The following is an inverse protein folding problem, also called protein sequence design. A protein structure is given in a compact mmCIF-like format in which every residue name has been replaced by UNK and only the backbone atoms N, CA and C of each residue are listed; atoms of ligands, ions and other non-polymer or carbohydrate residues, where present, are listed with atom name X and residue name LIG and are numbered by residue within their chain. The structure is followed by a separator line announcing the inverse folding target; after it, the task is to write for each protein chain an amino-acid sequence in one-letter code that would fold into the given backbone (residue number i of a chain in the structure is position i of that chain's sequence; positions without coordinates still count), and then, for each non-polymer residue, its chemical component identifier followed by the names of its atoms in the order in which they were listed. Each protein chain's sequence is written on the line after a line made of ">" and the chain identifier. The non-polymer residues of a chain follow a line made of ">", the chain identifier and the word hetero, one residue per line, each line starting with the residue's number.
data_IF_981872047007
#
_entry.id   IF_981872047007
#
_cell.length_a   1.000
_cell.length_b   1.000
_cell.length_c   1.000
_cell.angle_alpha   90.00
_cell.angle_beta   90.00
_cell.angle_gamma   90.00
#
_symmetry.space_group_name_H-M   'P 1'
#
loop_
_entity.id
_entity.type
_entity.pdbx_description
1 polymer ?
#
# COMPACT_ATOMS: atom_id res chain seq x y z
N UNK A 1 0.54 -22.42 -18.63
CA UNK A 1 1.77 -21.15 -18.53
C UNK A 1 2.08 -21.04 -16.93
N UNK A 2 3.01 -20.20 -16.66
CA UNK A 2 3.73 -19.97 -15.36
C UNK A 2 3.21 -18.90 -14.80
N UNK A 3 2.81 -18.56 -13.76
CA UNK A 3 2.32 -17.25 -12.89
C UNK A 3 3.02 -16.11 -13.10
N UNK A 4 3.08 -15.11 -13.01
CA UNK A 4 4.20 -13.81 -13.41
C UNK A 4 3.15 -12.59 -12.71
N UNK A 5 4.25 -11.78 -11.54
CA UNK A 5 4.28 -10.90 -11.04
C UNK A 5 4.94 -9.53 -10.93
N UNK A 6 4.54 -8.25 -11.31
CA UNK A 6 4.81 -7.78 -11.61
C UNK A 6 4.93 -6.47 -10.33
N UNK A 7 6.15 -5.81 -9.69
CA UNK A 7 5.80 -4.16 -9.06
C UNK A 7 6.72 -2.99 -9.50
N UNK A 8 5.99 -1.81 -9.01
CA UNK A 8 6.55 -0.95 -9.63
C UNK A 8 6.14 0.30 -8.85
N UNK A 9 7.41 0.60 -7.82
CA UNK A 9 7.32 1.67 -6.80
C UNK A 9 7.53 2.91 -7.04
N UNK A 10 7.28 3.95 -6.35
CA UNK A 10 7.55 5.40 -6.50
C UNK A 10 7.96 5.86 -5.02
N UNK A 11 8.22 6.71 -4.46
CA UNK A 11 8.08 7.73 -3.34
C UNK A 11 7.13 7.70 -2.57
N UNK A 12 6.26 6.44 -2.24
CA UNK A 12 4.64 6.27 -1.19
C UNK A 12 4.11 5.70 -1.26
N UNK A 13 4.08 4.84 -2.49
CA UNK A 13 3.84 3.05 -2.31
C UNK A 13 4.51 2.30 -3.46
N UNK A 14 4.13 0.80 -3.19
CA UNK A 14 4.11 0.05 -3.83
C UNK A 14 2.97 -0.39 -5.13
N UNK A 15 2.99 -0.32 -6.25
CA UNK A 15 1.88 -1.12 -7.06
C UNK A 15 2.34 -2.43 -7.18
N UNK A 16 1.71 -3.54 -7.34
CA UNK A 16 2.08 -4.96 -7.16
C UNK A 16 1.14 -5.78 -8.41
N UNK A 17 0.93 -6.32 -9.24
CA UNK A 17 0.27 -6.83 -10.42
C UNK A 17 0.17 -8.29 -10.25
N UNK A 18 -0.11 -9.34 -10.67
CA UNK A 18 -0.25 -10.06 -11.29
C UNK A 18 -1.29 -10.93 -12.33
N UNK A 19 -0.01 -12.26 -12.88
CA UNK A 19 -1.17 -12.82 -14.27
C UNK A 19 -1.10 -14.35 -14.02
N UNK A 20 -2.33 -15.48 -13.96
CA UNK A 20 -1.99 -16.71 -13.63
C UNK A 20 -2.29 -16.82 -15.55
N UNK A 21 -2.49 -16.63 -16.36
CA UNK A 21 -2.42 -16.49 -17.72
C UNK A 21 -3.95 -17.19 -17.96
N UNK A 22 -4.82 -17.71 -16.63
CA UNK A 22 -6.52 -18.58 -16.90
C UNK A 22 -7.03 -18.24 -15.93
N UNK A 23 -7.96 -18.52 -16.08
CA UNK A 23 -8.96 -18.40 -14.81
C UNK A 23 -8.69 -19.71 -13.99
N UNK A 24 -8.51 -19.03 -12.80
CA UNK A 24 -8.45 -20.42 -11.79
C UNK A 24 -9.53 -20.72 -11.15
N UNK A 25 -10.22 -22.30 -11.55
CA UNK A 25 -11.20 -22.98 -11.16
C UNK A 25 -11.12 -22.76 -9.24
N UNK A 26 -12.49 -22.33 -8.65
CA UNK A 26 -12.06 -22.70 -6.81
C UNK A 26 -11.03 -21.83 -6.26
N UNK A 27 -10.76 -20.62 -7.22
CA UNK A 27 -10.18 -19.30 -6.38
C UNK A 27 -10.90 -18.39 -6.06
N UNK A 28 -10.47 -18.51 -4.59
CA UNK A 28 -11.67 -17.02 -4.22
C UNK A 28 -10.81 -16.09 -3.89
N UNK A 29 -9.49 -15.55 -4.49
CA UNK A 29 -8.99 -14.52 -4.47
C UNK A 29 -6.89 -15.21 -4.22
N UNK A 30 -6.21 -13.77 -3.73
CA UNK A 30 -4.83 -14.09 -3.48
C UNK A 30 -4.71 -13.46 -2.22
N UNK A 31 -3.29 -14.10 -2.13
CA UNK A 31 -2.17 -13.66 -0.20
C UNK A 31 -1.27 -13.04 -0.78
N UNK A 32 -0.76 -12.12 -0.79
CA UNK A 32 0.21 -11.09 -1.36
C UNK A 32 1.00 -10.95 -0.27
N UNK A 33 2.50 -11.45 -0.15
CA UNK A 33 3.08 -11.29 0.69
C UNK A 33 4.74 -10.62 0.13
N UNK A 34 5.17 -9.60 1.21
CA UNK A 34 6.37 -8.84 1.38
C UNK A 34 6.92 -9.74 1.36
N UNK A 35 8.45 -9.61 0.86
CA UNK A 35 9.55 -10.04 0.57
C UNK A 35 10.88 -9.01 0.55
N UNK A 36 11.21 -8.56 1.84
CA UNK A 36 12.19 -7.41 2.66
C UNK A 36 13.60 -8.32 1.94
N UNK A 37 14.19 -9.25 2.68
CA UNK A 37 14.89 -10.03 2.55
C UNK A 37 15.18 -11.45 1.77
N UNK A 38 16.72 -11.42 0.86
CA UNK A 38 16.68 -12.44 0.20
C UNK A 38 16.54 -14.28 0.56
N UNK A 39 17.01 -14.32 1.92
CA UNK A 39 16.79 -15.08 2.56
C UNK A 39 15.11 -15.03 3.17
N UNK A 40 14.41 -14.99 3.25
CA UNK A 40 13.09 -14.67 3.70
C UNK A 40 12.51 -15.19 2.19
N UNK A 41 12.29 -16.06 2.03
CA UNK A 41 11.18 -16.85 0.89
C UNK A 41 9.66 -16.83 1.09
N UNK A 42 9.40 -16.52 2.22
CA UNK A 42 7.83 -16.73 3.11
C UNK A 42 7.59 -15.35 2.93
N UNK A 43 8.16 -14.25 3.35
CA UNK A 43 7.78 -12.80 2.97
C UNK A 43 6.55 -12.69 4.14
N UNK A 44 6.19 -11.34 4.44
CA UNK A 44 4.65 -10.96 5.71
C UNK A 44 3.71 -10.64 4.61
N UNK A 45 2.85 -12.22 5.26
CA UNK A 45 1.20 -11.09 4.43
C UNK A 45 0.72 -9.52 4.27
N UNK A 46 0.77 -9.21 3.04
CA UNK A 46 0.18 -7.64 3.32
C UNK A 46 -1.28 -7.79 3.99
N UNK A 47 -1.33 -6.45 4.60
CA UNK A 47 -2.56 -5.77 5.36
C UNK A 47 -3.93 -5.36 4.26
N UNK A 48 -4.75 -5.89 4.39
CA UNK A 48 -6.53 -5.46 3.54
C UNK A 48 -7.07 -5.14 4.67
N UNK A 49 -8.13 -3.96 4.26
CA UNK A 49 -9.32 -3.54 4.91
C UNK A 49 -10.24 -4.41 5.43
N UNK A 50 -10.68 -5.09 6.27
CA UNK A 50 -11.74 -6.07 6.88
C UNK A 50 -12.42 -4.25 7.89
N UNK A 51 -13.78 -5.35 8.06
CA UNK A 51 -14.52 -4.82 9.05
C UNK A 51 -15.14 -5.68 9.70
N UNK A 52 -15.09 -5.44 11.84
CA UNK A 52 -15.94 -6.51 12.39
C UNK A 52 -17.58 -6.53 11.97
N UNK A 53 -18.25 -7.13 12.93
CA UNK A 53 -19.43 -6.88 13.27
C UNK A 53 -20.25 -5.61 13.73
N UNK A 54 -19.55 -5.30 14.27
CA UNK A 54 -19.48 -3.54 14.37
C UNK A 54 -19.71 -2.27 13.14
N UNK A 55 -19.00 -3.07 12.10
CA UNK A 55 -18.41 -2.26 11.10
C UNK A 55 -16.95 -1.56 11.08
N UNK A 56 -16.41 -2.10 12.31
CA UNK A 56 -15.44 -1.21 12.97
C UNK A 56 -14.26 -1.51 12.14
N UNK A 57 -13.34 -1.10 11.73
CA UNK A 57 -12.38 -1.51 10.88
C UNK A 57 -10.93 -2.00 11.12
N UNK A 58 -11.37 -3.36 10.63
CA UNK A 58 -10.29 -4.34 11.18
C UNK A 58 -8.56 -4.53 10.22
N UNK A 59 -7.13 -4.38 10.48
CA UNK A 59 -6.11 -5.07 9.83
C UNK A 59 -5.93 -5.85 9.79
N UNK A 60 -6.28 -6.80 8.85
CA UNK A 60 -6.45 -8.35 8.71
C UNK A 60 -5.10 -8.69 7.57
N UNK A 61 -5.04 -10.07 7.48
CA UNK A 61 -3.83 -10.06 6.83
C UNK A 61 -4.73 -10.46 5.43
N UNK A 62 -3.82 -10.22 4.09
CA UNK A 62 -4.23 -10.87 2.55
C UNK A 62 -4.23 -12.53 3.03
N UNK A 63 -4.16 -13.31 3.73
CA UNK A 63 -4.56 -14.79 3.88
C UNK A 63 -5.92 -15.15 4.59
N UNK A 64 -6.07 -14.14 5.62
CA UNK A 64 -7.74 -14.27 6.32
C UNK A 64 -8.71 -13.48 5.38
N UNK A 65 -8.45 -12.83 4.76
CA UNK A 65 -9.37 -11.83 3.63
C UNK A 65 -8.40 -12.10 2.48
N UNK A 66 -8.40 -12.93 1.03
CA UNK A 66 -7.85 -13.16 -0.06
C UNK A 66 -8.77 -11.68 -0.66
N UNK A 67 -7.57 -11.00 -1.53
CA UNK A 67 -7.73 -10.20 -2.44
C UNK A 67 -8.45 -10.09 -3.45
N UNK A 68 -9.67 -9.83 -3.58
CA UNK A 68 -10.21 -10.74 -5.30
C UNK A 68 -10.13 -9.29 -6.35
N UNK A 69 -9.00 -9.17 -6.41
CA UNK A 69 -8.10 -8.38 -8.08
C UNK A 69 -7.20 -9.11 -8.33
N UNK A 70 -6.17 -8.56 -9.44
CA UNK A 70 -5.01 -8.98 -9.90
C UNK A 70 -4.14 -7.57 -9.82
N UNK A 71 -4.62 -7.08 -8.73
CA UNK A 71 -3.51 -5.81 -8.46
C UNK A 71 -3.84 -5.61 -6.71
N UNK A 72 -2.80 -5.22 -6.22
CA UNK A 72 -2.95 -4.40 -4.64
C UNK A 72 -1.81 -3.12 -4.98
N UNK A 73 -2.02 -2.18 -4.09
CA UNK A 73 -1.49 -0.98 -3.71
C UNK A 73 -0.70 -1.61 -2.06
N UNK A 74 0.53 -1.83 -1.91
CA UNK A 74 0.71 -1.69 -0.58
C UNK A 74 1.14 -0.12 -0.28
N UNK A 75 0.83 -0.20 0.75
CA UNK A 75 0.83 1.77 1.08
C UNK A 75 1.33 1.88 2.85
N UNK A 76 2.09 0.42 3.14
CA UNK A 76 2.74 0.49 4.57
C UNK A 76 3.97 -0.05 4.11
N UNK A 77 4.83 0.13 3.18
CA UNK A 77 6.10 -0.32 3.01
C UNK A 77 6.82 0.91 3.61
N UNK A 78 8.40 0.40 3.69
CA UNK A 78 9.04 0.94 4.29
C UNK A 78 10.11 2.04 3.03
N UNK A 79 10.24 3.68 3.42
CA UNK A 79 10.90 4.38 2.43
C UNK A 79 12.22 3.23 2.13
N UNK A 80 13.21 3.62 0.67
CA UNK A 80 14.10 3.49 1.02
C UNK A 80 14.69 2.28 1.37
N UNK A 81 13.97 0.88 1.53
CA UNK A 81 13.86 -0.66 1.07
C UNK A 81 13.85 -1.23 0.12
N UNK A 82 14.41 -1.93 -0.11
CA UNK A 82 14.27 -3.04 -1.36
C UNK A 82 13.53 -3.94 -0.91
N UNK A 83 12.49 -4.59 -1.64
CA UNK A 83 11.48 -5.69 -1.57
C UNK A 83 10.63 -6.43 -2.79
N UNK A 84 10.26 -7.33 -2.83
CA UNK A 84 9.41 -8.10 -4.04
C UNK A 84 8.58 -8.76 -2.89
N UNK A 85 7.49 -9.00 -4.20
CA UNK A 85 6.08 -9.74 -4.01
C UNK A 85 6.20 -11.63 -4.08
N UNK A 86 5.45 -11.88 -3.36
CA UNK A 86 4.79 -13.47 -3.57
C UNK A 86 3.32 -13.22 -3.53
N UNK A 87 3.31 -13.75 -4.54
CA UNK A 87 1.63 -13.75 -4.81
C UNK A 87 0.89 -15.35 -4.72
N UNK A 88 0.51 -15.85 -3.82
CA UNK A 88 -0.49 -17.23 -3.68
C UNK A 88 -1.77 -17.01 -4.10
N UNK A 89 -2.75 -18.28 -5.02
CA UNK A 89 -3.57 -18.49 -5.00
C UNK A 89 -3.94 -19.24 -3.95
N UNK A 90 -5.36 -18.38 -3.47
CA UNK A 90 -6.42 -18.84 -2.53
C UNK A 90 -7.62 -19.47 -2.83
N UNK A 91 -7.72 -20.88 -2.28
CA UNK A 91 -9.49 -21.23 -2.41
C UNK A 91 -10.19 -20.69 -1.24
N UNK A 92 -9.59 -20.20 -0.20
CA UNK A 92 -10.46 -19.41 0.72
C UNK A 92 -9.60 -18.78 1.68
N UNK A 93 -10.17 -18.16 2.69
CA UNK A 93 -9.35 -18.00 3.96
C UNK A 93 -8.70 -18.73 4.31
N UNK A 94 -7.28 -18.37 4.84
CA UNK A 94 -6.22 -19.06 4.81
C UNK A 94 -5.23 -20.73 4.60
N UNK A 95 -6.17 -20.22 3.10
CA UNK A 95 -6.20 -21.77 2.23
C UNK A 95 -5.60 -21.63 0.82
N UNK A 96 -4.36 -21.96 0.91
CA UNK A 96 -3.74 -21.91 -0.76
C UNK A 96 -4.61 -22.90 -1.36
N UNK A 97 -4.54 -22.41 -2.67
CA UNK A 97 -5.10 -23.09 -4.12
C UNK A 97 -4.05 -24.64 -4.53
N UNK A 98 -4.25 -25.56 -4.38
CA UNK A 98 -3.69 -26.45 -4.20
C UNK A 98 -2.98 -26.84 -5.49
N UNK A 99 -1.80 -27.23 -6.26
CA UNK A 99 -1.38 -27.31 -7.63
C UNK A 99 -1.22 -26.25 -8.63
N UNK A 100 -1.42 -24.90 -8.01
CA UNK A 100 -1.31 -23.56 -8.31
C UNK A 100 0.40 -22.90 -8.11
N UNK A 101 1.09 -22.94 -8.55
CA UNK A 101 2.49 -22.08 -8.25
C UNK A 101 2.63 -20.61 -8.38
N UNK A 102 3.01 -20.63 -7.26
CA UNK A 102 2.93 -18.88 -6.86
C UNK A 102 3.85 -17.76 -8.24
N UNK A 103 3.12 -16.57 -8.11
CA UNK A 103 3.95 -15.75 -8.84
C UNK A 103 4.72 -15.07 -7.74
N UNK A 104 5.66 -14.30 -8.49
CA UNK A 104 7.16 -13.63 -7.87
C UNK A 104 7.07 -12.80 -8.84
N UNK A 105 7.43 -10.93 -8.31
CA UNK A 105 7.61 -9.83 -8.99
C UNK A 105 9.11 -9.84 -8.93
N UNK A 106 9.63 -9.05 -9.82
CA UNK A 106 10.98 -7.89 -9.34
C UNK A 106 11.00 -7.60 -8.31
N UNK A 107 12.54 -7.32 -8.23
CA UNK A 107 12.81 -6.42 -6.95
C UNK A 107 12.84 -4.56 -7.15
N UNK A 108 11.91 -4.10 -6.61
CA UNK A 108 11.84 -2.55 -5.90
C UNK A 108 12.53 -2.08 -5.24
N UNK A 109 12.56 -0.44 -5.06
CA UNK A 109 12.79 0.01 -3.98
C UNK A 109 12.11 1.50 -4.07
N UNK A 110 11.59 1.73 -2.84
CA UNK A 110 10.53 2.42 -2.72
C UNK A 110 11.48 4.16 -1.99
N UNK A 111 11.80 4.61 -3.54
CA UNK A 111 12.31 5.84 -3.60
C UNK A 111 11.77 7.11 -4.93
N UNK A 112 11.98 8.02 -4.72
CA UNK A 112 11.78 9.20 -5.72
C UNK A 112 12.67 8.54 -7.05
N UNK A 113 13.64 7.94 -7.21
CA UNK A 113 14.79 7.97 -8.02
C UNK A 113 13.47 7.22 -9.39
N UNK A 114 13.76 7.82 -10.88
CA UNK A 114 13.38 7.54 -11.60
C UNK A 114 13.96 7.97 -12.73
N UNK A 115 14.96 6.62 -13.18
CA UNK A 115 16.43 6.89 -14.28
C UNK A 115 17.01 8.36 -13.91
N UNK A 116 17.18 9.05 -14.88
CA UNK A 116 17.49 10.74 -14.44
C UNK A 116 16.57 11.69 -13.81
N UNK A 117 15.76 11.36 -13.35
CA UNK A 117 14.90 12.43 -12.56
C UNK A 117 14.38 12.00 -11.18
N UNK A 118 13.88 12.51 -10.35
CA UNK A 118 12.83 12.53 -8.98
C UNK A 118 11.79 12.98 -9.44
N UNK A 119 11.05 11.76 -9.03
CA UNK A 119 9.62 12.31 -8.81
C UNK A 119 9.05 12.01 -7.76
N UNK A 120 8.16 13.00 -6.96
CA UNK A 120 8.01 13.15 -5.63
C UNK A 120 6.28 13.79 -5.43
N UNK A 121 5.44 12.57 -4.98
CA UNK A 121 4.20 12.41 -4.91
C UNK A 121 3.64 12.94 -3.27
N UNK A 122 3.07 13.92 -2.97
CA UNK A 122 2.31 14.22 -1.79
C UNK A 122 1.54 12.95 -1.09
N UNK A 123 1.47 12.65 -0.25
CA UNK A 123 0.06 12.03 0.05
C UNK A 123 -0.91 12.58 -0.56
N UNK A 124 -1.50 12.69 -1.08
CA UNK A 124 -2.74 13.23 -1.75
C UNK A 124 -4.09 12.35 -1.06
N UNK A 125 -3.90 12.31 -0.04
CA UNK A 125 -4.46 11.23 1.15
C UNK A 125 -5.87 12.33 1.47
N UNK A 126 -6.25 13.45 1.21
CA UNK A 126 -7.43 13.96 1.83
C UNK A 126 -9.03 13.28 1.94
N UNK A 127 -8.93 12.35 0.70
CA UNK A 127 -9.99 11.62 0.65
C UNK A 127 -9.87 9.92 0.88
N UNK A 128 -8.72 10.03 1.70
CA UNK A 128 -9.27 8.10 2.39
C UNK A 128 -10.20 8.28 3.64
N UNK A 129 -10.33 6.86 3.93
CA UNK A 129 -10.77 6.41 5.07
C UNK A 129 -10.16 7.03 6.55
N UNK A 130 -8.89 7.11 6.55
CA UNK A 130 -7.78 7.42 7.51
C UNK A 130 -8.14 9.29 7.97
N UNK A 131 -7.96 9.83 6.78
CA UNK A 131 -8.52 11.29 6.92
C UNK A 131 -9.86 11.74 7.72
N UNK A 132 -11.11 10.51 7.06
CA UNK A 132 -12.38 10.62 7.27
C UNK A 132 -12.45 10.22 8.98
N UNK A 133 -11.62 8.87 9.25
CA UNK A 133 -11.80 8.77 10.64
C UNK A 133 -11.59 9.85 11.44
N UNK A 134 -10.36 10.65 11.26
CA UNK A 134 -9.90 11.86 12.14
C UNK A 134 -11.31 13.31 12.64
N UNK A 135 -11.76 13.38 11.59
CA UNK A 135 -12.64 13.97 10.95
C UNK A 135 -14.19 13.93 11.39
N UNK A 136 -14.38 12.56 11.00
CA UNK A 136 -15.91 12.18 11.56
C UNK A 136 -16.23 12.84 13.14
N UNK A 137 -17.10 13.14 13.11
CA UNK A 137 -18.30 13.75 14.40
C UNK A 137 -19.43 12.51 14.74
N UNK A 138 -19.20 11.28 15.40
CA UNK A 138 -20.32 10.60 15.33
C UNK A 138 -21.83 11.43 15.97
N UNK A 139 -21.62 12.69 16.50
CA UNK A 139 -22.60 13.38 17.28
C UNK A 139 -23.36 14.18 16.10
N UNK A 140 -22.81 14.72 14.98
CA UNK A 140 -23.23 16.13 13.64
C UNK A 140 -23.34 15.26 12.85
N UNK A 141 -24.43 15.90 11.55
CA UNK A 141 -24.70 15.43 10.57
C UNK A 141 -23.47 15.46 9.20
N UNK A 142 -22.17 16.56 10.03
CA UNK A 142 -21.25 16.41 8.47
C UNK A 142 -20.12 16.03 9.46
N UNK A 143 -19.17 15.78 8.43
CA UNK A 143 -17.40 15.64 9.30
C UNK A 143 -16.99 17.06 9.86
N UNK A 144 -16.30 17.18 10.59
CA UNK A 144 -15.46 18.49 10.83
C UNK A 144 -14.80 18.99 9.77
N UNK A 145 -15.00 19.60 8.83
CA UNK A 145 -13.86 20.02 7.79
C UNK A 145 -12.55 21.20 8.53
N UNK A 146 -13.40 22.11 9.63
CA UNK A 146 -12.43 23.00 9.98
C UNK A 146 -11.40 22.55 10.75
N UNK A 147 -11.50 21.22 11.39
CA UNK A 147 -10.18 20.65 12.19
C UNK A 147 -9.35 20.41 11.20
N UNK A 148 -9.46 19.83 9.77
CA UNK A 148 -8.67 19.54 8.63
C UNK A 148 -7.59 20.92 8.55
N UNK A 149 -8.71 21.83 8.16
CA UNK A 149 -7.65 23.00 8.15
C UNK A 149 -6.75 23.70 8.72
N UNK A 150 -7.43 23.67 10.01
CA UNK A 150 -6.33 23.87 11.69
C UNK A 150 -5.01 22.84 11.54
N UNK A 151 -5.55 21.67 11.56
CA UNK A 151 -4.44 20.84 11.11
C UNK A 151 -2.89 20.72 10.05
N UNK A 152 -4.10 21.27 8.65
CA UNK A 152 -2.85 21.36 7.59
C UNK A 152 -2.22 22.91 7.68
N UNK A 153 -2.88 23.97 8.38
CA UNK A 153 -2.28 24.85 8.70
C UNK A 153 -0.97 25.14 9.98
N UNK A 154 -1.16 23.74 10.81
CA UNK A 154 -0.49 23.97 11.76
C UNK A 154 0.74 23.10 11.59
N UNK A 155 2.20 23.91 11.25
CA UNK A 155 3.33 22.91 10.54
C UNK A 155 3.93 21.74 11.84
N UNK A 156 3.51 21.78 12.55
CA UNK A 156 4.05 20.86 13.69
C UNK A 156 2.72 19.63 13.57
N UNK A 157 2.01 19.74 13.05
CA UNK A 157 0.68 18.55 13.31
C UNK A 157 1.19 17.55 12.14
N UNK A 158 0.82 16.48 12.69
CA UNK A 158 1.76 15.02 12.19
C UNK A 158 0.81 14.98 11.18
N UNK A 159 -0.57 15.29 10.84
CA UNK A 159 -1.28 14.87 9.87
C UNK A 159 -0.61 15.88 8.76
N UNK A 160 -0.33 17.32 8.78
CA UNK A 160 0.42 17.59 7.77
C UNK A 160 1.67 17.40 7.34
N UNK A 161 2.32 16.52 7.92
CA UNK A 161 3.67 15.74 7.67
C UNK A 161 3.46 14.45 7.29
N UNK A 162 2.75 14.02 7.59
CA UNK A 162 2.10 12.72 7.07
C UNK A 162 1.70 12.86 5.35
N UNK A 163 0.60 14.01 5.20
CA UNK A 163 -0.22 14.20 3.98
C UNK A 163 1.20 14.84 2.99
N UNK A 164 2.22 15.66 3.42
CA UNK A 164 3.43 16.28 2.37
C UNK A 164 4.24 15.42 2.08
N UNK A 165 4.40 14.07 2.93
CA UNK A 165 5.17 12.74 2.30
C UNK A 165 6.84 13.01 2.33
N UNK A 166 7.27 12.82 1.14
CA UNK A 166 8.72 13.38 0.82
C UNK A 166 8.87 14.75 0.26
N UNK A 167 7.60 15.38 -0.09
CA UNK A 167 8.13 16.57 -1.11
C UNK A 167 8.32 17.58 -0.55
N UNK A 168 8.19 17.96 0.86
CA UNK A 168 8.63 19.47 1.51
C UNK A 168 10.15 19.10 1.49
N UNK A 169 10.87 18.21 2.05
CA UNK A 169 12.36 17.78 1.69
C UNK A 169 12.66 18.05 0.38
N UNK A 170 12.39 17.89 -0.43
CA UNK A 170 12.17 17.29 -1.59
C UNK A 170 12.54 19.33 -2.24
N UNK A 171 11.70 19.88 -1.90
CA UNK A 171 11.28 21.07 -2.11
C UNK A 171 12.19 22.29 -1.55
N UNK A 172 12.79 21.80 0.07
CA UNK A 172 13.76 22.47 0.72
C UNK A 172 15.02 21.92 0.16
N UNK A 173 15.63 20.92 -0.48
CA UNK A 173 16.76 20.35 -1.04
C UNK A 173 16.91 21.04 -2.89
N UNK A 174 15.82 22.00 -3.22
CA UNK A 174 15.88 22.84 -4.28
C UNK A 174 16.48 23.68 -4.45
N UNK A 175 15.41 25.07 -2.81
CA UNK A 175 15.88 25.88 -2.59
C UNK A 175 17.34 26.07 -2.54
N UNK A 176 18.57 24.66 -1.33
CA UNK A 176 19.85 25.20 -1.13
C UNK A 176 20.19 24.63 -2.16
N UNK A 177 19.80 24.20 -2.78
CA UNK A 177 20.58 23.87 -4.90
C UNK A 177 20.83 25.28 -5.12
N UNK A 178 19.67 26.56 -5.06
CA UNK A 178 19.73 27.38 -6.22
C UNK A 178 20.46 28.57 -5.02
N UNK A 179 21.07 28.22 -3.53
CA UNK A 179 22.23 29.02 -3.28
C UNK A 179 23.87 29.06 -3.92
#
# INVERSE_FOLDING_TARGET
>A
MKPKAFALANNDYVHVAWDFGTKLTNCDGFAVYRIEKENDSKGTALPVFGRDKSGKRLKVSSEAEPIRKYNWRDVYEERGKRMRYRVVAMAGPNKPLQGIDEALSNWVEVTSHFGKVEVYFNRGILATQRVSDIIWDPTKKKPAFEKIEKMINDPNSKLRQSLSGQLFGALTKLLDRAK
#
